data_IF_943579733483
#
_entry.id   IF_943579733483
#
_cell.length_a   1.000
_cell.length_b   1.000
_cell.length_c   1.000
_cell.angle_alpha   90.00
_cell.angle_beta   90.00
_cell.angle_gamma   90.00
#
_symmetry.space_group_name_H-M   'P 1'
#
loop_
_entity.id
_entity.type
_entity.pdbx_description
1 polymer ?
#
# COMPACT_ATOMS: atom_id res chain seq x y z
N UNK A 1 -35.13 -20.16 -58.72
CA UNK A 1 -36.36 -20.13 -57.47
C UNK A 1 -35.20 -19.49 -56.66
N UNK A 2 -34.64 -18.28 -56.58
CA UNK A 2 -35.07 -17.34 -55.74
C UNK A 2 -34.99 -17.87 -53.94
N UNK A 3 -33.74 -17.59 -53.49
CA UNK A 3 -33.66 -16.30 -52.59
C UNK A 3 -33.72 -16.63 -51.48
N UNK A 4 -32.89 -16.38 -50.37
CA UNK A 4 -31.77 -14.75 -50.15
C UNK A 4 -31.13 -14.61 -48.53
N UNK A 5 -29.65 -14.29 -49.17
CA UNK A 5 -29.47 -13.31 -48.04
C UNK A 5 -29.71 -13.76 -46.88
N UNK A 6 -28.84 -13.74 -46.06
CA UNK A 6 -28.07 -12.48 -44.91
C UNK A 6 -26.65 -13.20 -44.20
N UNK A 7 -25.77 -12.57 -44.57
CA UNK A 7 -24.01 -12.47 -43.98
C UNK A 7 -24.22 -11.18 -43.17
N UNK A 8 -24.49 -11.37 -41.71
CA UNK A 8 -24.29 -9.90 -41.03
C UNK A 8 -22.75 -10.14 -40.26
N UNK A 9 -22.17 -9.77 -40.85
CA UNK A 9 -20.40 -9.01 -40.41
C UNK A 9 -20.56 -7.96 -40.37
N UNK A 10 -20.10 -7.24 -39.44
CA UNK A 10 -19.91 -5.61 -38.95
C UNK A 10 -20.14 -5.67 -37.50
N UNK A 11 -18.85 -6.13 -37.16
CA UNK A 11 -17.92 -4.96 -36.53
C UNK A 11 -18.77 -3.58 -35.34
N UNK A 12 -19.03 -4.25 -34.07
CA UNK A 12 -19.54 -2.67 -33.17
C UNK A 12 -18.09 -2.68 -32.19
N UNK A 13 -17.00 -1.66 -32.56
CA UNK A 13 -16.15 -1.57 -31.73
C UNK A 13 -16.85 0.28 -31.13
N UNK A 14 -17.03 0.20 -29.66
CA UNK A 14 -16.36 1.70 -29.32
C UNK A 14 -17.63 2.56 -29.47
N UNK A 15 -18.17 2.26 -28.00
CA UNK A 15 -18.52 3.62 -27.22
C UNK A 15 -18.27 3.64 -25.89
N UNK A 16 -17.30 4.78 -25.26
CA UNK A 16 -17.46 5.66 -24.24
C UNK A 16 -17.46 4.38 -22.82
N UNK A 17 -17.28 4.03 -22.32
CA UNK A 17 -16.47 4.49 -20.61
C UNK A 17 -15.58 5.61 -20.69
N UNK A 18 -15.93 6.64 -19.88
CA UNK A 18 -15.56 8.19 -19.44
C UNK A 18 -15.59 7.56 -18.33
N UNK A 19 -13.58 6.58 -18.08
CA UNK A 19 -13.06 7.03 -16.89
C UNK A 19 -12.07 8.31 -16.84
N UNK A 20 -12.82 9.44 -15.92
CA UNK A 20 -12.38 10.59 -15.55
C UNK A 20 -10.89 10.58 -15.39
N UNK A 21 -10.10 10.01 -15.16
CA UNK A 21 -8.67 10.12 -14.92
C UNK A 21 -8.47 11.33 -14.62
N UNK A 22 -8.20 11.62 -13.43
CA UNK A 22 -7.55 13.18 -13.21
C UNK A 22 -6.21 12.89 -14.25
N UNK A 23 -6.29 13.82 -14.98
CA UNK A 23 -4.70 14.23 -15.73
C UNK A 23 -3.99 14.69 -14.77
N UNK A 24 -2.76 13.88 -14.37
CA UNK A 24 -2.08 14.64 -13.12
C UNK A 24 -1.00 15.46 -14.17
N UNK A 25 -1.35 16.30 -14.08
CA UNK A 25 -0.43 17.84 -14.39
C UNK A 25 0.83 17.50 -13.80
N UNK A 26 1.60 16.89 -14.76
CA UNK A 26 3.20 17.26 -14.76
C UNK A 26 3.47 18.32 -14.41
N UNK A 27 3.53 18.90 -13.27
CA UNK A 27 3.94 20.22 -12.43
C UNK A 27 4.99 20.28 -12.78
N UNK A 28 4.82 20.89 -14.71
CA UNK A 28 6.52 21.51 -15.12
C UNK A 28 6.94 22.70 -13.46
N UNK A 29 7.95 22.39 -13.41
CA UNK A 29 8.91 23.97 -12.44
C UNK A 29 8.94 24.51 -13.37
N UNK A 30 8.30 25.42 -13.86
CA UNK A 30 8.56 26.96 -14.34
C UNK A 30 9.91 27.30 -13.81
N UNK A 31 10.89 27.20 -15.18
CA UNK A 31 12.23 27.48 -14.75
C UNK A 31 11.95 28.97 -13.96
N UNK A 32 12.04 29.83 -12.88
CA UNK A 32 12.48 30.75 -12.59
C UNK A 32 13.28 31.47 -13.07
N UNK A 33 13.28 32.75 -13.65
CA UNK A 33 14.54 33.45 -14.11
C UNK A 33 15.20 33.77 -13.29
N UNK A 34 16.35 33.53 -13.09
CA UNK A 34 17.34 33.83 -12.27
C UNK A 34 18.09 35.43 -12.19
N UNK A 35 16.77 36.35 -11.68
CA UNK A 35 16.62 37.62 -10.96
C UNK A 35 16.81 37.75 -9.41
N UNK A 36 17.20 36.51 -8.38
CA UNK A 36 17.59 37.21 -7.25
C UNK A 36 18.26 38.56 -7.00
N UNK A 37 17.35 39.60 -7.12
CA UNK A 37 18.13 40.65 -6.74
C UNK A 37 17.74 40.65 -5.32
N UNK A 38 19.03 40.08 -4.97
CA UNK A 38 19.36 40.65 -3.51
C UNK A 38 19.15 41.93 -2.88
N UNK A 39 18.32 41.80 -2.64
CA UNK A 39 17.28 42.84 -1.64
C UNK A 39 17.81 42.57 -0.10
N UNK A 40 19.36 43.30 -0.16
CA UNK A 40 19.72 43.26 0.94
C UNK A 40 18.93 44.07 1.82
N UNK A 41 18.20 43.84 2.39
CA UNK A 41 17.37 44.16 3.97
C UNK A 41 18.56 44.74 4.97
N UNK A 42 18.90 46.00 4.82
CA UNK A 42 20.26 46.25 6.12
C UNK A 42 19.51 45.05 7.90
N UNK A 43 20.25 44.47 7.92
CA UNK A 43 20.32 43.40 8.87
C UNK A 43 20.50 44.37 10.62
N UNK A 44 19.65 44.72 10.66
CA UNK A 44 19.79 45.97 11.82
C UNK A 44 17.92 45.60 12.28
N UNK A 45 17.75 44.06 12.83
CA UNK A 45 17.00 43.50 14.11
C UNK A 45 16.87 42.02 13.73
N UNK A 46 17.77 41.54 13.15
CA UNK A 46 17.33 39.75 13.17
C UNK A 46 17.09 39.28 14.92
N UNK A 47 18.00 40.17 15.73
CA UNK A 47 17.64 39.75 17.41
C UNK A 47 16.08 40.46 17.49
N UNK A 48 16.12 41.68 16.83
CA UNK A 48 14.37 42.08 18.11
C UNK A 48 13.56 41.60 17.01
N UNK A 49 13.86 40.97 15.71
CA UNK A 49 12.30 40.67 15.19
C UNK A 49 12.39 39.09 15.87
N UNK A 50 13.97 38.06 16.55
CA UNK A 50 13.63 36.96 16.89
C UNK A 50 12.73 36.78 18.41
N UNK A 51 13.35 38.55 19.18
CA UNK A 51 12.72 38.71 20.32
C UNK A 51 11.41 38.84 20.31
N UNK A 52 10.43 39.50 19.50
CA UNK A 52 9.26 40.23 18.73
C UNK A 52 8.55 38.66 18.52
N UNK A 53 9.59 37.62 17.34
CA UNK A 53 8.47 36.56 17.65
C UNK A 53 8.69 35.78 18.48
N UNK A 54 9.68 35.42 19.19
CA UNK A 54 9.68 34.67 20.70
C UNK A 54 8.41 35.69 21.44
N UNK A 55 8.50 36.71 21.86
CA UNK A 55 7.80 37.19 22.57
C UNK A 55 5.79 37.02 22.46
N UNK A 56 6.01 37.28 20.72
CA UNK A 56 4.40 36.31 20.43
C UNK A 56 3.86 35.54 20.47
N UNK A 57 4.94 34.27 20.16
CA UNK A 57 4.97 32.77 20.43
C UNK A 57 4.82 32.50 21.95
N UNK A 58 5.26 33.09 23.31
CA UNK A 58 5.00 33.13 24.27
C UNK A 58 3.72 33.05 24.54
N UNK A 59 2.57 34.22 24.52
CA UNK A 59 1.50 34.76 24.71
C UNK A 59 0.63 34.36 23.69
N UNK A 60 0.55 33.21 22.58
CA UNK A 60 -0.32 33.18 21.60
C UNK A 60 -0.85 32.18 22.87
N UNK A 61 -2.63 32.45 22.82
CA UNK A 61 -3.35 31.44 23.45
C UNK A 61 -3.51 30.37 22.74
N UNK A 62 -2.94 28.74 23.30
CA UNK A 62 -2.72 27.72 23.47
C UNK A 62 -3.84 27.51 22.31
N UNK A 63 -3.91 27.52 20.54
CA UNK A 63 -5.19 27.48 20.10
C UNK A 63 -5.84 25.96 20.31
N UNK A 64 -6.73 26.22 19.93
CA UNK A 64 -7.83 24.15 20.45
C UNK A 64 -6.98 23.36 19.45
N UNK A 65 -6.67 23.90 18.83
CA UNK A 65 -5.79 22.82 18.01
C UNK A 65 -4.53 22.39 18.69
N UNK A 66 -3.82 23.03 19.11
CA UNK A 66 -2.42 22.82 19.88
C UNK A 66 -2.58 22.18 20.79
N UNK A 67 -3.79 22.40 21.84
CA UNK A 67 -3.83 21.51 22.52
C UNK A 67 -4.35 19.92 22.14
N UNK A 68 -5.31 19.98 21.18
CA UNK A 68 -5.84 18.51 20.57
C UNK A 68 -4.77 17.94 20.11
N UNK A 69 -3.88 18.15 19.72
CA UNK A 69 -2.34 17.55 19.09
C UNK A 69 -1.54 17.16 20.02
N UNK A 70 -1.43 17.99 21.31
CA UNK A 70 -0.66 17.45 22.17
C UNK A 70 -1.26 16.08 22.91
N UNK A 71 -2.96 16.47 23.32
CA UNK A 71 -3.66 15.11 23.61
C UNK A 71 -3.80 14.39 23.10
N UNK A 72 -3.89 14.09 21.57
CA UNK A 72 -3.70 13.24 20.52
C UNK A 72 -2.28 12.57 20.29
N UNK A 73 -1.08 13.37 20.63
CA UNK A 73 0.34 12.98 20.45
C UNK A 73 0.55 12.10 21.89
N UNK A 74 0.02 13.06 23.00
CA UNK A 74 -0.07 11.87 24.10
C UNK A 74 -0.34 10.77 23.98
N UNK A 75 -1.45 10.24 23.74
CA UNK A 75 -2.29 9.46 23.50
C UNK A 75 -1.71 8.12 22.36
N UNK A 76 -1.27 8.87 21.47
CA UNK A 76 -0.20 8.25 20.10
C UNK A 76 0.89 7.30 20.72
N UNK A 77 1.48 8.34 21.41
CA UNK A 77 2.96 7.57 21.98
C UNK A 77 2.91 6.58 23.18
N UNK A 78 1.37 6.88 23.94
CA UNK A 78 1.14 5.68 24.92
C UNK A 78 0.79 4.72 24.35
N UNK A 79 0.19 4.87 22.97
CA UNK A 79 -0.28 3.27 22.56
C UNK A 79 0.82 2.55 21.92
N UNK A 80 1.90 3.44 21.31
CA UNK A 80 3.09 3.29 20.63
C UNK A 80 3.68 2.33 21.57
N UNK A 81 3.84 2.87 22.92
CA UNK A 81 4.55 2.29 23.93
C UNK A 81 4.30 0.99 24.41
N UNK A 82 2.91 0.95 24.55
CA UNK A 82 2.15 -0.51 24.60
C UNK A 82 2.13 -1.36 23.52
N UNK A 83 1.76 -1.07 22.43
CA UNK A 83 2.33 -2.03 21.46
C UNK A 83 3.49 -1.54 20.60
N UNK A 84 4.31 -2.02 20.75
CA UNK A 84 5.35 -1.61 19.76
C UNK A 84 4.81 -1.81 18.25
N UNK A 85 5.57 -1.21 16.99
CA UNK A 85 5.03 -1.78 15.66
C UNK A 85 5.91 -3.56 15.98
N UNK A 86 4.72 -3.90 14.86
CA UNK A 86 5.17 -5.36 14.65
C UNK A 86 6.90 -5.37 14.20
N UNK A 87 7.98 -6.43 14.45
CA UNK A 87 9.40 -6.16 14.34
C UNK A 87 9.33 -7.37 12.62
N UNK A 88 10.46 -7.46 11.87
CA UNK A 88 10.17 -8.33 10.47
C UNK A 88 10.41 -9.35 11.51
N UNK A 89 10.65 -10.17 12.57
CA UNK A 89 10.30 -11.61 13.01
C UNK A 89 8.69 -11.75 13.71
N UNK A 90 7.77 -10.67 14.17
CA UNK A 90 6.47 -11.20 14.19
C UNK A 90 5.38 -11.34 13.11
N UNK A 91 5.11 -12.46 13.78
CA UNK A 91 3.96 -13.53 13.30
C UNK A 91 4.99 -14.74 12.36
N UNK A 92 6.15 -15.00 12.60
CA UNK A 92 7.63 -15.79 12.78
C UNK A 92 7.46 -16.52 13.86
N UNK A 93 7.38 -16.19 15.32
CA UNK A 93 7.85 -16.87 16.01
C UNK A 93 6.75 -17.84 16.55
N UNK A 94 6.99 -18.75 17.55
CA UNK A 94 6.00 -19.90 18.04
C UNK A 94 6.78 -20.01 19.23
N UNK A 95 5.90 -20.04 20.56
CA UNK A 95 6.43 -20.10 21.69
C UNK A 95 6.41 -21.47 22.03
N UNK A 96 7.42 -22.82 22.31
CA UNK A 96 7.34 -23.79 23.20
C UNK A 96 6.58 -23.63 23.97
N UNK A 97 5.58 -24.59 24.05
CA UNK A 97 4.22 -24.88 25.03
C UNK A 97 5.57 -25.87 26.31
N UNK A 98 5.05 -25.84 27.51
CA UNK A 98 5.79 -26.47 28.46
C UNK A 98 4.37 -28.09 27.99
N UNK A 99 5.18 -29.20 27.98
CA UNK A 99 4.48 -30.68 27.98
C UNK A 99 3.89 -30.74 26.01
N UNK A 100 3.93 -30.19 24.97
CA UNK A 100 4.04 -30.60 23.85
C UNK A 100 5.22 -29.73 23.05
N UNK A 101 5.86 -30.94 23.07
CA UNK A 101 7.33 -30.86 22.65
C UNK A 101 7.90 -30.15 21.73
N UNK A 102 9.44 -29.68 21.49
CA UNK A 102 9.65 -28.73 20.38
C UNK A 102 9.29 -29.40 19.01
N UNK A 103 9.15 -30.52 18.63
CA UNK A 103 8.69 -30.99 17.65
C UNK A 103 7.09 -30.43 17.07
N UNK A 104 6.43 -30.11 18.10
CA UNK A 104 4.53 -29.56 17.97
C UNK A 104 5.07 -28.39 17.31
N UNK A 105 6.22 -27.54 18.10
CA UNK A 105 6.36 -25.93 18.21
C UNK A 105 6.69 -25.82 16.58
N UNK A 106 7.62 -26.46 15.98
CA UNK A 106 8.32 -26.66 14.87
C UNK A 106 7.23 -26.75 13.52
N UNK A 107 6.38 -27.97 14.02
CA UNK A 107 5.34 -28.15 13.03
C UNK A 107 4.99 -26.94 12.52
N UNK A 108 4.04 -26.28 13.92
CA UNK A 108 2.78 -25.00 14.09
C UNK A 108 3.92 -23.75 13.21
N UNK A 109 5.17 -23.96 13.42
CA UNK A 109 6.39 -22.63 12.99
C UNK A 109 6.27 -23.07 11.09
N UNK A 110 6.21 -24.19 10.76
CA UNK A 110 6.41 -24.86 9.58
C UNK A 110 5.01 -24.43 8.56
N UNK A 111 3.76 -24.42 9.15
CA UNK A 111 2.34 -24.37 8.92
C UNK A 111 2.28 -22.67 8.78
N UNK A 112 2.78 -21.70 9.67
CA UNK A 112 2.44 -20.45 9.49
C UNK A 112 3.27 -20.04 8.48
N UNK A 113 4.71 -20.57 8.49
CA UNK A 113 5.74 -19.94 7.20
C UNK A 113 5.20 -20.20 5.85
N UNK A 114 4.14 -21.58 5.86
CA UNK A 114 3.33 -22.17 4.87
C UNK A 114 2.13 -21.55 4.22
N UNK A 115 2.03 -21.28 5.25
CA UNK A 115 0.67 -20.11 5.14
C UNK A 115 1.06 -18.55 4.03
N UNK A 116 1.84 -17.88 5.07
CA UNK A 116 2.79 -16.44 4.92
C UNK A 116 3.48 -16.68 3.55
N UNK A 117 3.59 -17.92 2.54
CA UNK A 117 4.25 -18.25 1.84
C UNK A 117 5.53 -17.60 1.67
N UNK A 118 5.84 -17.66 2.54
CA UNK A 118 7.84 -16.96 2.72
C UNK A 118 8.93 -17.72 2.09
N UNK A 119 8.65 -19.40 1.86
CA UNK A 119 9.64 -19.66 1.35
C UNK A 119 9.60 -19.78 0.01
N UNK A 120 8.13 -19.57 -0.46
CA UNK A 120 7.53 -19.30 -1.97
C UNK A 120 8.31 -17.97 -2.13
N UNK A 121 8.15 -16.65 -1.69
CA UNK A 121 8.56 -15.56 -1.61
C UNK A 121 10.25 -15.60 -1.72
N UNK A 122 10.66 -16.11 -1.15
CA UNK A 122 12.65 -16.34 -1.06
C UNK A 122 12.97 -16.78 -2.40
N UNK A 123 12.50 -18.15 -2.48
CA UNK A 123 12.89 -18.50 -4.05
C UNK A 123 12.74 -18.08 -4.93
N UNK A 124 11.35 -17.02 -4.95
CA UNK A 124 10.86 -15.82 -6.13
C UNK A 124 11.93 -14.94 -6.11
N UNK A 125 12.73 -14.86 -4.98
CA UNK A 125 13.17 -13.18 -5.15
C UNK A 125 14.98 -13.81 -4.68
N UNK A 126 15.36 -14.84 -4.89
CA UNK A 126 16.80 -15.60 -5.34
C UNK A 126 16.99 -14.67 -7.08
N UNK A 127 16.22 -14.78 -7.78
CA UNK A 127 16.17 -13.76 -9.05
C UNK A 127 15.54 -13.20 -9.50
N UNK A 128 16.34 -12.01 -10.48
CA UNK A 128 15.10 -10.89 -10.78
C UNK A 128 14.26 -11.58 -11.78
N UNK A 129 13.01 -11.60 -11.88
CA UNK A 129 12.39 -11.40 -12.70
C UNK A 129 11.59 -10.53 -12.85
N UNK A 130 11.39 -10.04 -14.70
CA UNK A 130 11.11 -9.03 -15.03
C UNK A 130 10.24 -8.64 -15.21
N UNK A 131 9.38 -8.00 -14.85
CA UNK A 131 7.77 -7.42 -14.65
C UNK A 131 7.01 -8.02 -15.35
N UNK A 132 7.06 -8.23 -16.86
CA UNK A 132 6.24 -8.31 -17.85
C UNK A 132 6.26 -10.07 -17.42
N UNK A 133 7.05 -10.46 -17.13
CA UNK A 133 7.33 -12.46 -17.20
C UNK A 133 6.22 -12.54 -15.49
N UNK A 134 6.67 -11.61 -14.48
CA UNK A 134 6.23 -11.33 -13.23
C UNK A 134 4.35 -11.10 -13.52
N UNK A 135 4.06 -10.27 -14.31
CA UNK A 135 2.40 -9.97 -14.82
C UNK A 135 1.62 -11.33 -15.43
N UNK A 136 2.79 -12.01 -16.25
CA UNK A 136 1.85 -12.94 -17.06
C UNK A 136 2.32 -14.12 -15.98
N UNK A 137 2.82 -14.74 -15.13
CA UNK A 137 2.61 -15.29 -14.02
C UNK A 137 1.90 -15.69 -13.21
N UNK A 138 1.33 -14.22 -12.85
CA UNK A 138 0.52 -13.75 -11.85
C UNK A 138 -1.15 -13.89 -12.85
N UNK A 139 -1.02 -13.55 -13.52
CA UNK A 139 -2.32 -13.65 -14.77
C UNK A 139 -3.00 -15.50 -14.38
N UNK A 140 -1.97 -15.53 -15.18
CA UNK A 140 -1.73 -17.50 -14.97
C UNK A 140 -1.80 -17.87 -14.22
N UNK A 141 -1.44 -17.73 -13.03
CA UNK A 141 -1.70 -18.71 -11.60
C UNK A 141 -3.32 -17.75 -11.03
N UNK A 142 -3.97 -16.87 -11.07
CA UNK A 142 -4.86 -16.48 -10.95
C UNK A 142 -6.06 -17.36 -11.83
N UNK A 143 -5.73 -17.22 -12.69
CA UNK A 143 -6.87 -17.97 -13.90
C UNK A 143 -6.72 -19.76 -13.33
N UNK A 144 -5.56 -20.26 -13.08
CA UNK A 144 -5.65 -21.32 -12.42
C UNK A 144 -6.29 -21.49 -10.96
N UNK A 145 -6.37 -20.34 -10.20
CA UNK A 145 -6.82 -20.89 -8.71
C UNK A 145 -8.77 -20.54 -8.99
N UNK A 146 -9.04 -19.55 -9.85
CA UNK A 146 -10.01 -19.78 -10.35
C UNK A 146 -11.10 -20.74 -10.91
N UNK A 147 -9.75 -21.21 -11.71
CA UNK A 147 -10.62 -22.67 -12.60
C UNK A 147 -10.91 -24.01 -11.34
N UNK A 148 -9.74 -23.76 -10.61
CA UNK A 148 -10.05 -24.78 -9.92
C UNK A 148 -10.95 -25.04 -8.66
N UNK A 149 -11.49 -23.20 -8.13
CA UNK A 149 -12.29 -23.30 -7.31
C UNK A 149 -13.70 -23.85 -8.07
N UNK A 150 -13.61 -23.20 -9.58
CA UNK A 150 -14.96 -23.45 -10.16
C UNK A 150 -15.44 -25.18 -10.45
N UNK A 151 -14.25 -25.46 -10.82
CA UNK A 151 -14.07 -27.00 -10.76
C UNK A 151 -14.50 -27.80 -9.80
N UNK A 152 -14.16 -27.66 -8.35
CA UNK A 152 -14.45 -27.55 -7.46
C UNK A 152 -15.47 -27.28 -6.82
N UNK A 153 -16.47 -26.44 -6.95
CA UNK A 153 -17.53 -26.24 -7.17
C UNK A 153 -18.76 -26.94 -7.66
N UNK A 154 -18.59 -27.17 -8.83
CA UNK A 154 -18.98 -28.09 -9.78
C UNK A 154 -18.93 -29.37 -9.23
N UNK A 155 -17.98 -29.98 -8.89
CA UNK A 155 -17.92 -31.39 -8.32
C UNK A 155 -18.88 -31.41 -6.54
N UNK A 156 -18.78 -30.37 -6.10
CA UNK A 156 -19.29 -30.52 -4.85
C UNK A 156 -21.20 -30.38 -5.10
N UNK A 157 -21.49 -29.45 -6.16
CA UNK A 157 -23.21 -29.32 -6.19
C UNK A 157 -23.41 -30.89 -6.64
N UNK A 158 -22.59 -31.38 -7.64
CA UNK A 158 -23.41 -32.62 -8.03
C UNK A 158 -23.58 -33.90 -7.57
N UNK A 159 -22.89 -33.63 -6.13
CA UNK A 159 -23.09 -34.78 -4.82
C UNK A 159 -24.09 -34.59 -3.79
N UNK A 160 -24.66 -33.47 -3.72
CA UNK A 160 -25.78 -33.41 -2.75
C UNK A 160 -26.80 -33.18 -3.03
N UNK A 161 -27.24 -33.62 -4.39
CA UNK A 161 -28.20 -33.62 -4.81
C UNK A 161 -29.01 -34.61 -5.25
#
# INVERSE_FOLDING_TARGET
MFAQLSRNVVANALACRRSVTPRFSFFQPSILPATARLYSTPVNNLEQTRNVLESVTRNLPETDYEKRWADMSAIARHSAQKNPPAGPYDGRKVTVQKGKGVADAMRALDSILTRNKVRQQLRLQQRHEKRGEKLRRLRSLRWRKLFANEVRSHRLFSFTS
#
